data_IF_064425786581
#
_entry.id   IF_064425786581
#
_cell.length_a   1.000
_cell.length_b   1.000
_cell.length_c   1.000
_cell.angle_alpha   90.00
_cell.angle_beta   90.00
_cell.angle_gamma   90.00
#
_symmetry.space_group_name_H-M   'P 1'
#
loop_
_entity.id
_entity.type
_entity.pdbx_description
1 polymer ?
#
# COMPACT_ATOMS: atom_id res chain seq x y z
N UNK A 1 -6.83 45.11 37.58
CA UNK A 1 -5.79 43.66 37.91
C UNK A 1 -6.93 43.53 39.38
N UNK A 2 -7.68 43.03 39.48
CA UNK A 2 -8.35 42.39 40.15
C UNK A 2 -8.35 40.86 39.91
N UNK A 3 -7.12 40.25 40.70
CA UNK A 3 -7.03 38.84 40.75
C UNK A 3 -8.54 37.81 41.45
N UNK A 4 -8.93 37.20 41.12
CA UNK A 4 -9.69 36.64 41.72
C UNK A 4 -8.97 36.02 43.17
N UNK A 5 -8.66 36.59 43.77
CA UNK A 5 -8.06 36.95 45.30
C UNK A 5 -9.27 36.01 46.03
N UNK A 6 -9.70 35.05 46.34
CA UNK A 6 -10.39 34.61 47.39
C UNK A 6 -10.12 35.74 48.54
N UNK A 7 -10.90 36.13 48.51
CA UNK A 7 -11.27 37.60 49.51
C UNK A 7 -11.59 37.25 50.82
N UNK A 8 -11.59 35.72 51.13
CA UNK A 8 -11.38 35.30 52.06
C UNK A 8 -10.45 34.01 52.72
N UNK A 9 -9.21 33.82 53.34
CA UNK A 9 -8.22 32.85 53.87
C UNK A 9 -9.25 31.64 54.37
N UNK A 10 -8.74 30.65 53.87
CA UNK A 10 -9.14 28.92 54.56
C UNK A 10 -8.54 29.52 56.35
N UNK A 11 -9.47 29.61 57.23
CA UNK A 11 -8.99 29.88 58.54
C UNK A 11 -8.54 28.65 59.05
N UNK A 12 -7.21 28.96 59.75
CA UNK A 12 -6.25 27.69 60.11
C UNK A 12 -6.83 26.84 61.36
N UNK A 13 -6.55 25.58 61.83
CA UNK A 13 -7.05 24.41 62.53
C UNK A 13 -7.23 24.95 63.79
N UNK A 14 -5.95 26.11 64.32
CA UNK A 14 -6.07 26.49 65.73
C UNK A 14 -7.19 27.35 66.29
N UNK A 15 -8.03 27.93 64.92
CA UNK A 15 -9.38 28.47 65.33
C UNK A 15 -10.46 28.26 65.40
N UNK A 16 -10.41 26.79 65.59
CA UNK A 16 -11.47 25.31 65.89
C UNK A 16 -11.05 25.19 67.09
N UNK A 17 -9.58 24.76 67.42
CA UNK A 17 -9.03 23.92 68.24
C UNK A 17 -8.49 24.04 69.44
N UNK A 18 -7.59 25.35 69.43
CA UNK A 18 -7.01 25.84 70.62
C UNK A 18 -7.54 25.86 71.89
N UNK A 19 -7.07 25.52 72.69
CA UNK A 19 -6.99 25.59 74.40
C UNK A 19 -7.61 27.35 74.48
N UNK A 20 -7.86 27.71 73.84
CA UNK A 20 -7.72 29.35 74.51
C UNK A 20 -8.75 30.18 73.20
N UNK A 21 -9.61 29.33 72.45
CA UNK A 21 -11.00 29.89 71.81
C UNK A 21 -11.90 30.03 72.13
N UNK A 22 -12.45 30.88 72.35
CA UNK A 22 -13.80 31.74 72.72
C UNK A 22 -15.04 31.54 71.98
N UNK A 23 -16.17 31.06 72.71
CA UNK A 23 -17.24 30.77 71.61
C UNK A 23 -17.25 31.76 70.61
N UNK A 24 -17.10 33.45 70.78
CA UNK A 24 -17.17 34.65 69.67
C UNK A 24 -15.83 34.06 68.46
N UNK A 25 -14.87 33.44 68.78
CA UNK A 25 -13.80 33.15 68.10
C UNK A 25 -14.34 32.12 67.12
N UNK A 26 -14.89 31.12 67.83
CA UNK A 26 -15.66 29.54 66.90
C UNK A 26 -16.34 30.12 66.16
N UNK A 27 -17.35 31.33 66.20
CA UNK A 27 -18.57 31.94 65.72
C UNK A 27 -17.74 32.69 64.50
N UNK A 28 -16.72 33.02 64.46
CA UNK A 28 -15.94 34.07 63.41
C UNK A 28 -14.97 33.24 62.70
N UNK A 29 -15.05 32.05 63.44
CA UNK A 29 -14.28 30.86 62.64
C UNK A 29 -15.03 30.42 61.67
N UNK A 30 -16.50 29.82 61.73
CA UNK A 30 -17.11 29.24 60.70
C UNK A 30 -17.85 30.62 59.86
N UNK A 31 -17.85 31.69 60.11
CA UNK A 31 -18.18 32.63 59.36
C UNK A 31 -17.60 32.49 58.30
N UNK A 32 -16.00 32.81 58.86
CA UNK A 32 -14.51 32.64 57.87
C UNK A 32 -14.57 31.62 56.75
N UNK A 33 -15.50 30.56 57.31
CA UNK A 33 -15.17 28.87 56.69
C UNK A 33 -16.11 29.01 55.73
N UNK A 34 -17.46 29.80 55.98
CA UNK A 34 -18.14 30.06 54.88
C UNK A 34 -18.77 31.06 53.80
N UNK A 35 -17.15 32.09 54.28
CA UNK A 35 -17.24 32.63 53.10
C UNK A 35 -16.44 32.02 51.91
N UNK A 36 -14.97 31.45 52.18
CA UNK A 36 -14.13 30.62 52.29
C UNK A 36 -14.47 30.14 51.26
N UNK A 37 -15.38 29.14 51.75
CA UNK A 37 -16.26 27.68 51.06
C UNK A 37 -17.48 28.61 49.48
N UNK A 38 -18.12 29.72 50.30
CA UNK A 38 -19.04 30.42 49.36
C UNK A 38 -18.31 31.09 47.86
N UNK A 39 -16.82 31.44 48.24
CA UNK A 39 -16.00 31.93 47.24
C UNK A 39 -15.48 30.55 46.10
N UNK A 40 -15.33 29.67 46.83
CA UNK A 40 -14.83 28.47 46.06
C UNK A 40 -15.79 27.78 45.14
N UNK A 41 -17.32 27.46 45.77
CA UNK A 41 -18.30 26.90 45.51
C UNK A 41 -19.57 27.48 44.83
N UNK A 42 -19.43 29.00 45.55
CA UNK A 42 -20.59 29.99 45.06
C UNK A 42 -21.64 29.64 46.38
N UNK A 43 -22.78 30.51 46.28
CA UNK A 43 -23.46 30.83 47.56
C UNK A 43 -24.97 30.09 47.45
N UNK A 44 -25.06 29.24 46.07
CA UNK A 44 -26.70 28.46 46.22
C UNK A 44 -26.30 27.27 46.67
N UNK A 45 -25.50 26.36 46.55
CA UNK A 45 -25.26 25.33 46.80
C UNK A 45 -25.36 24.47 45.50
N UNK A 46 -25.39 24.87 44.61
CA UNK A 46 -25.80 24.16 42.99
C UNK A 46 -24.21 23.21 43.00
N UNK A 47 -23.99 22.06 42.14
CA UNK A 47 -22.85 21.30 41.76
C UNK A 47 -22.23 22.35 40.24
N UNK A 48 -23.54 22.93 39.25
CA UNK A 48 -23.05 23.72 38.19
C UNK A 48 -22.64 24.82 38.22
N UNK A 49 -23.03 25.97 39.81
CA UNK A 49 -22.38 26.93 40.08
C UNK A 49 -21.19 26.31 40.68
N UNK A 50 -20.51 25.77 41.32
CA UNK A 50 -19.37 25.43 41.83
C UNK A 50 -18.66 24.87 41.16
N UNK A 51 -18.95 24.00 39.92
CA UNK A 51 -18.54 23.55 38.78
C UNK A 51 -17.52 24.98 37.94
N UNK A 52 -18.76 26.06 37.90
CA UNK A 52 -18.23 27.19 37.03
C UNK A 52 -17.34 28.30 38.12
N UNK A 53 -17.65 28.41 39.15
CA UNK A 53 -16.24 29.15 40.43
C UNK A 53 -15.15 27.88 40.59
N UNK A 54 -14.99 26.79 40.07
CA UNK A 54 -13.71 26.28 39.99
C UNK A 54 -12.74 26.65 38.72
N UNK A 55 -13.63 26.32 37.97
CA UNK A 55 -12.96 26.80 36.76
C UNK A 55 -13.28 25.39 36.25
N UNK A 56 -13.78 24.80 36.37
CA UNK A 56 -13.73 23.21 36.12
C UNK A 56 -14.03 23.30 34.19
N UNK A 57 -13.37 22.28 33.37
CA UNK A 57 -13.77 22.19 32.00
C UNK A 57 -15.12 21.78 31.94
N UNK A 58 -15.61 22.20 31.06
CA UNK A 58 -17.02 21.88 30.57
C UNK A 58 -18.12 22.57 31.47
N UNK A 59 -17.92 23.38 32.55
CA UNK A 59 -18.91 24.04 33.45
C UNK A 59 -20.07 24.81 32.92
N UNK A 60 -19.87 25.10 31.70
CA UNK A 60 -20.77 26.51 31.15
C UNK A 60 -20.89 26.18 29.60
N UNK A 61 -21.34 26.77 28.71
CA UNK A 61 -21.28 26.99 27.21
C UNK A 61 -21.32 28.17 27.21
N UNK A 62 -21.19 28.51 26.59
CA UNK A 62 -21.21 30.11 25.55
C UNK A 62 -21.44 30.08 23.88
N UNK A 63 -21.84 30.29 23.36
CA UNK A 63 -22.40 30.92 22.08
C UNK A 63 -22.29 31.66 21.50
N UNK A 64 -21.29 31.75 20.58
CA UNK A 64 -20.89 32.85 19.35
C UNK A 64 -21.04 33.32 18.16
N UNK A 65 -21.29 34.22 18.03
CA UNK A 65 -21.31 34.49 16.02
C UNK A 65 -21.10 35.82 15.85
N UNK A 66 -20.44 36.48 16.48
CA UNK A 66 -19.46 37.62 16.04
C UNK A 66 -18.25 37.80 17.04
N UNK A 67 -17.41 39.16 16.76
CA UNK A 67 -16.50 39.16 17.71
C UNK A 67 -16.86 39.16 19.40
N UNK A 68 -15.86 38.68 19.78
CA UNK A 68 -15.72 38.55 21.14
C UNK A 68 -14.39 38.30 21.87
N UNK A 69 -14.08 38.53 23.25
CA UNK A 69 -12.93 38.87 23.58
C UNK A 69 -13.16 37.87 25.12
N UNK A 70 -12.21 36.51 25.47
CA UNK A 70 -12.27 35.98 26.30
C UNK A 70 -11.88 36.43 27.48
N UNK A 71 -12.96 36.40 28.88
CA UNK A 71 -12.78 37.08 29.86
C UNK A 71 -12.73 36.08 30.98
N UNK A 72 -12.06 36.34 32.29
CA UNK A 72 -10.95 35.00 32.89
C UNK A 72 -12.40 34.90 33.64
N UNK A 73 -13.78 35.02 33.73
CA UNK A 73 -14.91 34.21 33.94
C UNK A 73 -15.10 33.29 32.74
N UNK A 74 -14.74 32.98 31.69
CA UNK A 74 -15.03 31.98 30.61
C UNK A 74 -14.01 30.72 31.47
N UNK A 75 -13.44 30.92 32.34
CA UNK A 75 -12.36 29.57 32.58
C UNK A 75 -13.40 28.57 32.69
N UNK A 76 -12.65 27.21 32.03
CA UNK A 76 -13.58 26.24 31.74
C UNK A 76 -14.85 26.11 30.77
N UNK A 77 -15.32 27.44 29.78
CA UNK A 77 -16.76 27.07 29.45
C UNK A 77 -16.20 26.33 28.03
N UNK A 78 -17.07 25.94 27.56
CA UNK A 78 -17.33 25.58 26.10
C UNK A 78 -17.50 26.86 25.45
N UNK A 79 -17.04 27.23 24.83
CA UNK A 79 -17.42 28.56 23.47
C UNK A 79 -17.21 27.89 22.38
N UNK A 80 -18.84 27.72 21.51
CA UNK A 80 -19.13 27.06 20.45
C UNK A 80 -19.45 28.45 19.44
N UNK A 81 -18.59 28.40 18.42
CA UNK A 81 -18.28 29.64 17.45
C UNK A 81 -18.97 29.69 16.04
N UNK A 82 -19.34 30.59 15.74
CA UNK A 82 -19.85 30.34 14.08
C UNK A 82 -19.64 31.50 13.57
N UNK A 83 -19.38 31.58 12.19
CA UNK A 83 -19.00 32.96 11.28
C UNK A 83 -17.57 32.92 10.82
N UNK A 84 -17.51 34.35 10.82
CA UNK A 84 -15.80 34.32 10.58
C UNK A 84 -15.36 35.84 11.02
N UNK A 85 -14.66 35.75 12.15
CA UNK A 85 -14.60 36.95 12.93
C UNK A 85 -13.34 36.36 13.89
N UNK A 86 -12.71 37.53 14.78
CA UNK A 86 -11.74 37.12 15.56
C UNK A 86 -12.50 37.18 17.13
N UNK A 87 -12.13 35.27 17.70
CA UNK A 87 -11.81 35.71 19.03
C UNK A 87 -10.52 36.71 19.90
N UNK A 88 -10.61 37.36 20.18
CA UNK A 88 -9.55 37.83 21.88
C UNK A 88 -9.96 37.08 22.81
N UNK A 89 -7.87 37.12 22.80
CA UNK A 89 -7.26 36.01 24.33
C UNK A 89 -7.17 37.15 25.34
N UNK A 90 -7.41 37.42 26.45
CA UNK A 90 -6.63 37.72 27.35
C UNK A 90 -5.42 37.54 27.60
N UNK A 91 -4.53 38.24 27.97
CA UNK A 91 -3.08 38.31 28.49
C UNK A 91 -2.91 37.16 29.01
N UNK A 92 -1.74 36.48 28.71
CA UNK A 92 -0.78 35.36 29.38
C UNK A 92 -0.70 35.79 30.73
N UNK A 93 -0.30 36.30 30.96
CA UNK A 93 -0.38 37.27 32.60
C UNK A 93 -1.58 36.97 33.30
N UNK A 94 -2.50 37.62 32.90
CA UNK A 94 -4.01 37.76 33.22
C UNK A 94 -4.92 36.52 33.54
N UNK A 95 -4.14 36.23 32.63
CA UNK A 95 -5.39 34.47 32.25
C UNK A 95 -4.31 33.38 33.87
N UNK A 96 -3.05 33.62 33.81
CA UNK A 96 -1.87 32.35 34.74
C UNK A 96 -2.29 30.96 33.95
N UNK A 97 -1.04 30.53 34.12
CA UNK A 97 -0.39 28.92 33.64
C UNK A 97 -2.23 28.57 34.36
N UNK A 98 -2.69 27.40 33.74
CA UNK A 98 -3.64 26.83 33.46
C UNK A 98 -5.07 27.32 33.10
N UNK A 99 -5.17 28.19 33.02
CA UNK A 99 -6.33 28.54 32.68
C UNK A 99 -6.65 27.76 30.55
N UNK A 100 -7.96 27.25 31.02
CA UNK A 100 -8.07 26.47 30.08
C UNK A 100 -9.77 26.80 29.30
N UNK A 101 -10.02 26.73 28.49
CA UNK A 101 -11.62 26.98 27.45
C UNK A 101 -11.71 25.83 26.59
N UNK A 102 -12.53 25.14 26.31
CA UNK A 102 -12.51 24.21 25.04
C UNK A 102 -13.31 25.03 24.23
N UNK A 103 -12.32 25.10 23.12
CA UNK A 103 -13.25 25.92 21.60
C UNK A 103 -14.01 24.75 20.85
N UNK A 104 -14.62 25.11 19.95
CA UNK A 104 -15.51 24.63 18.87
C UNK A 104 -15.95 25.47 17.67
N UNK A 105 -15.83 25.17 16.29
CA UNK A 105 -16.40 26.09 15.50
C UNK A 105 -17.32 24.74 14.68
N UNK A 106 -18.46 25.39 15.25
CA UNK A 106 -19.55 24.72 14.26
C UNK A 106 -20.24 25.10 13.00
N UNK A 107 -19.36 26.44 12.80
CA UNK A 107 -20.07 27.08 11.66
C UNK A 107 -19.21 26.60 10.30
N UNK A 108 -19.31 27.30 8.92
CA UNK A 108 -18.50 26.86 7.92
C UNK A 108 -17.27 28.49 7.55
N UNK A 109 -17.34 29.41 8.57
CA UNK A 109 -16.50 30.35 8.66
C UNK A 109 -15.29 30.14 9.61
N UNK A 110 -13.84 30.77 9.06
CA UNK A 110 -12.87 30.44 10.06
C UNK A 110 -12.81 31.86 11.23
N UNK A 111 -12.98 31.43 11.84
CA UNK A 111 -12.35 32.26 13.47
C UNK A 111 -10.85 32.31 13.84
N UNK A 112 -10.64 33.75 13.96
CA UNK A 112 -8.98 33.46 13.62
C UNK A 112 -9.12 34.19 15.88
N UNK A 113 -7.82 33.58 16.12
CA UNK A 113 -7.49 33.67 17.56
C UNK A 113 -6.49 34.08 17.88
N UNK A 114 -6.94 35.18 18.39
CA UNK A 114 -5.77 36.97 18.56
C UNK A 114 -5.53 36.71 20.51
N UNK A 115 -4.44 36.01 20.89
CA UNK A 115 -3.57 37.20 21.87
C UNK A 115 -3.71 38.30 21.99
N UNK A 116 -3.51 38.55 23.06
CA UNK A 116 -3.60 39.72 23.71
C UNK A 116 -1.74 40.32 23.44
N UNK A 117 -1.63 41.78 22.66
CA UNK A 117 -0.42 42.08 22.84
C UNK A 117 0.54 41.87 21.88
N UNK A 118 1.41 40.97 22.83
CA UNK A 118 2.68 40.11 21.68
C UNK A 118 3.22 39.04 22.37
N UNK A 119 1.60 38.48 22.95
CA UNK A 119 1.63 37.15 23.44
C UNK A 119 1.39 35.90 22.55
N UNK A 120 1.75 34.96 22.47
CA UNK A 120 1.79 33.95 21.22
C UNK A 120 0.76 32.48 21.56
N UNK A 121 0.40 31.76 20.41
CA UNK A 121 -0.36 30.99 20.78
C UNK A 121 0.23 29.98 19.08
N UNK A 122 0.98 29.07 19.86
CA UNK A 122 1.77 27.93 19.56
C UNK A 122 3.05 28.61 18.66
N UNK A 123 3.43 29.52 19.27
CA UNK A 123 4.77 30.17 18.80
C UNK A 123 3.82 31.19 17.63
N UNK A 124 2.75 31.67 17.21
CA UNK A 124 2.19 32.59 16.06
C UNK A 124 1.67 33.76 17.19
N UNK A 125 1.67 34.97 16.65
CA UNK A 125 0.72 36.19 17.03
C UNK A 125 -0.56 36.05 16.88
N UNK A 126 -1.24 34.86 15.70
CA UNK A 126 -2.80 34.81 15.76
C UNK A 126 -2.81 33.11 15.00
N UNK A 127 -3.98 32.71 15.17
CA UNK A 127 -4.00 31.29 14.58
C UNK A 127 -5.73 31.23 13.99
N UNK A 128 -5.81 30.71 12.79
CA UNK A 128 -7.16 30.47 12.01
C UNK A 128 -7.62 29.14 12.60
N UNK A 129 -8.55 29.14 13.31
CA UNK A 129 -9.45 27.68 13.60
C UNK A 129 -10.68 27.71 12.55
N UNK A 130 -10.42 27.19 11.76
CA UNK A 130 -11.00 26.86 10.33
C UNK A 130 -12.67 25.96 10.82
N UNK A 131 -13.50 25.54 9.79
CA UNK A 131 -14.80 25.27 10.26
C UNK A 131 -14.58 23.32 10.58
N UNK A 132 -15.23 22.90 11.86
CA UNK A 132 -15.27 21.79 12.31
C UNK A 132 -14.18 21.58 12.83
N UNK A 133 -13.16 22.67 13.58
CA UNK A 133 -12.43 22.13 14.10
C UNK A 133 -12.69 22.09 15.72
N UNK A 134 -12.30 21.11 16.79
CA UNK A 134 -12.79 21.35 18.32
C UNK A 134 -11.02 20.98 19.38
N UNK A 135 -11.07 21.80 19.94
CA UNK A 135 -10.10 21.64 20.75
C UNK A 135 -9.68 22.58 21.91
N UNK A 136 -9.21 22.19 23.09
CA UNK A 136 -8.90 22.70 24.33
C UNK A 136 -7.48 23.78 24.51
N UNK A 137 -7.94 24.71 24.64
CA UNK A 137 -6.96 25.69 24.33
C UNK A 137 -6.67 26.05 26.01
N UNK A 138 -5.28 26.15 26.22
CA UNK A 138 -4.66 26.13 27.81
C UNK A 138 -3.40 27.50 27.58
N UNK A 139 -3.38 28.36 28.89
CA UNK A 139 -2.72 28.97 29.20
C UNK A 139 -1.38 28.31 29.73
N UNK A 140 0.01 28.16 29.14
CA UNK A 140 1.22 27.80 29.83
C UNK A 140 1.43 28.83 30.86
N UNK A 141 0.97 30.04 30.89
CA UNK A 141 1.57 30.98 31.74
C UNK A 141 2.69 31.85 31.07
N UNK A 142 3.38 31.62 30.02
CA UNK A 142 4.03 32.37 29.04
C UNK A 142 3.39 32.05 27.19
N UNK A 143 2.51 30.89 27.39
CA UNK A 143 1.71 31.35 26.16
C UNK A 143 0.43 30.81 26.17
N UNK A 144 0.14 30.47 24.81
CA UNK A 144 -1.28 29.77 24.64
C UNK A 144 -1.02 28.20 23.61
N UNK A 145 -1.49 27.58 24.20
CA UNK A 145 -1.40 26.39 23.72
C UNK A 145 -2.75 25.56 23.32
N UNK A 146 -2.83 24.35 21.75
CA UNK A 146 -4.07 23.84 21.91
C UNK A 146 -3.89 22.98 22.28
N UNK A 147 -4.20 21.78 23.00
CA UNK A 147 -4.72 20.17 22.69
C UNK A 147 -5.92 19.66 22.19
N UNK A 148 -5.25 19.73 20.64
CA UNK A 148 -6.25 18.77 19.66
C UNK A 148 -5.23 17.40 19.22
N UNK A 149 -6.28 16.65 18.97
CA UNK A 149 -5.90 15.51 18.16
C UNK A 149 -4.80 16.00 16.36
N UNK A 150 -4.03 16.16 16.27
CA UNK A 150 -3.61 16.16 15.08
C UNK A 150 -4.02 15.42 14.21
N UNK A 151 -5.09 16.18 13.19
CA UNK A 151 -5.15 15.54 11.66
C UNK A 151 -3.83 15.83 10.68
N UNK A 152 -3.91 14.81 9.58
CA UNK A 152 -3.40 15.68 8.30
C UNK A 152 -4.22 16.91 7.82
N UNK A 153 -3.08 17.95 7.60
CA UNK A 153 -4.13 19.39 6.77
C UNK A 153 -4.17 18.70 5.59
N UNK A 154 -4.27 17.46 4.95
CA UNK A 154 -4.51 17.60 3.71
C UNK A 154 -4.27 16.41 3.30
N UNK A 155 -5.16 15.54 1.87
CA UNK A 155 -4.59 14.40 1.48
C UNK A 155 -2.61 14.00 1.11
N UNK A 156 -1.97 15.09 1.18
CA UNK A 156 -0.59 14.74 1.07
C UNK A 156 -0.18 15.05 2.15
N UNK A 157 -0.36 15.06 3.04
CA UNK A 157 0.53 15.65 4.65
C UNK A 157 0.82 14.28 4.96
N UNK A 158 1.93 14.09 4.96
CA UNK A 158 2.80 12.56 5.57
C UNK A 158 3.29 12.74 6.62
N UNK A 159 3.14 13.62 7.85
CA UNK A 159 3.93 14.13 8.80
C UNK A 159 3.17 13.01 9.94
N UNK A 160 4.31 12.51 10.41
CA UNK A 160 4.42 11.06 11.68
C UNK A 160 3.09 11.79 12.71
N UNK A 161 2.47 10.83 13.22
CA UNK A 161 1.72 10.96 14.74
C UNK A 161 0.36 11.76 14.20
N UNK A 162 -0.21 12.08 12.67
CA UNK A 162 -0.93 12.57 12.37
C UNK A 162 -2.46 11.68 12.36
N UNK A 163 -3.82 11.83 12.83
CA UNK A 163 -4.56 11.34 12.05
C UNK A 163 -5.04 11.10 10.60
N UNK A 164 -5.50 10.29 9.81
CA UNK A 164 -5.97 10.82 8.32
C UNK A 164 -7.36 10.81 8.57
N UNK A 165 -7.49 11.99 7.54
CA UNK A 165 -8.53 12.64 7.06
C UNK A 165 -9.51 11.37 6.01
N UNK A 166 -10.64 12.07 6.20
CA UNK A 166 -11.96 10.84 5.68
C UNK A 166 -11.77 11.41 4.62
N UNK A 167 -11.53 10.01 3.34
CA UNK A 167 -11.57 10.21 2.39
C UNK A 167 -9.85 10.22 2.05
N UNK A 168 -9.00 10.30 2.49
CA UNK A 168 -7.65 10.07 2.52
C UNK A 168 -7.22 9.20 2.29
N UNK A 169 -7.87 7.99 2.95
CA UNK A 169 -7.44 6.42 2.88
C UNK A 169 -7.92 6.16 1.74
N UNK A 170 -8.41 6.45 0.42
CA UNK A 170 -8.39 6.18 -1.13
C UNK A 170 -7.29 6.96 -1.68
N UNK A 171 -6.44 7.99 -1.57
CA UNK A 171 -5.45 8.20 -2.15
C UNK A 171 -4.03 7.54 -1.40
N UNK A 172 -4.11 6.98 -0.48
CA UNK A 172 -3.33 5.99 0.26
C UNK A 172 -3.36 4.41 0.35
N UNK A 173 -4.38 4.32 -0.42
CA UNK A 173 -4.66 2.93 -0.88
C UNK A 173 -4.52 2.97 -2.81
N UNK A 174 -4.88 4.31 -3.55
CA UNK A 174 -4.41 4.26 -4.90
C UNK A 174 -2.78 4.50 -4.99
N UNK A 175 -2.31 4.64 -3.75
CA UNK A 175 -0.70 4.81 -3.68
C UNK A 175 -0.13 3.79 -3.40
N UNK A 176 -1.49 2.49 -3.02
CA UNK A 176 -0.77 1.38 -2.53
C UNK A 176 -0.17 0.65 -3.62
N UNK A 177 1.09 0.14 -3.37
CA UNK A 177 2.14 -0.75 -4.42
C UNK A 177 1.22 -2.22 -4.61
N UNK A 178 0.64 -2.63 -3.54
CA UNK A 178 -0.30 -3.97 -4.09
C UNK A 178 -1.32 -3.88 -4.60
N UNK A 179 -1.79 -2.95 -5.56
CA UNK A 179 -3.04 -2.53 -6.52
C UNK A 179 -2.23 -2.51 -7.90
N UNK A 180 -1.35 -1.44 -8.72
CA UNK A 180 -0.33 -2.12 -9.88
C UNK A 180 -0.02 -0.42 -10.03
N UNK A 181 1.42 -0.62 -9.76
CA UNK A 181 2.53 0.63 -10.61
C UNK A 181 1.83 1.06 -11.86
N UNK A 182 2.05 2.48 -12.07
CA UNK A 182 2.02 3.01 -13.36
C UNK A 182 3.67 2.95 -14.09
N UNK A 183 3.26 3.01 -14.94
CA UNK A 183 4.89 2.65 -16.32
C UNK A 183 5.34 3.68 -17.25
N UNK A 184 5.73 4.07 -17.06
CA UNK A 184 6.80 5.06 -17.78
C UNK A 184 7.93 4.80 -17.94
N UNK A 185 9.30 5.36 -19.52
CA UNK A 185 10.47 5.00 -19.43
C UNK A 185 10.40 4.42 -20.67
N UNK A 186 10.87 3.16 -21.06
CA UNK A 186 11.61 2.69 -22.07
C UNK A 186 11.62 1.01 -22.47
N UNK A 187 11.43 0.11 -22.89
CA UNK A 187 11.49 -1.05 -23.17
C UNK A 187 12.54 -1.45 -22.02
N UNK A 188 13.88 -1.42 -21.55
CA UNK A 188 14.93 -1.73 -20.95
C UNK A 188 14.80 -0.88 -19.91
N UNK A 189 14.52 0.70 -19.56
CA UNK A 189 14.84 1.32 -18.78
C UNK A 189 12.90 1.65 -18.29
N UNK A 190 12.96 0.95 -16.94
CA UNK A 190 10.88 1.47 -16.42
C UNK A 190 11.30 2.54 -15.30
N UNK A 191 10.29 3.10 -15.74
CA UNK A 191 10.22 4.17 -14.50
C UNK A 191 8.95 3.47 -13.58
N UNK A 192 8.25 3.20 -12.85
CA UNK A 192 7.62 2.94 -11.99
C UNK A 192 6.70 3.98 -10.97
N UNK A 193 5.88 4.66 -10.89
CA UNK A 193 5.50 5.09 -10.05
C UNK A 193 4.42 4.57 -9.03
N UNK A 194 4.55 4.19 -7.71
CA UNK A 194 3.86 3.83 -7.17
C UNK A 194 2.78 5.09 -6.08
N UNK A 195 2.99 6.30 -6.13
CA UNK A 195 2.53 7.37 -5.47
C UNK A 195 2.50 7.23 -4.11
N UNK A 196 3.42 6.53 -3.43
CA UNK A 196 3.69 6.25 -2.01
C UNK A 196 4.77 7.47 -1.31
N UNK A 197 5.45 8.14 -2.38
CA UNK A 197 6.81 8.39 -1.87
C UNK A 197 7.48 7.79 -0.80
N UNK A 198 8.08 6.35 -1.41
CA UNK A 198 9.06 5.73 -1.18
C UNK A 198 10.08 6.65 -1.05
N UNK A 199 11.05 6.76 0.33
CA UNK A 199 12.24 7.25 0.47
C UNK A 199 13.25 6.46 0.75
N UNK A 200 13.40 5.39 0.51
CA UNK A 200 13.81 3.93 -0.11
C UNK A 200 13.36 2.77 -0.20
N UNK A 201 13.94 2.00 -0.99
CA UNK A 201 13.67 0.14 -1.29
C UNK A 201 13.88 -0.57 -0.25
N UNK A 202 12.78 -0.86 0.54
CA UNK A 202 12.68 -1.73 1.40
C UNK A 202 12.84 -3.27 0.58
N UNK A 203 13.72 -3.88 1.44
CA UNK A 203 13.88 -5.49 1.16
C UNK A 203 12.59 -6.47 1.21
N UNK A 204 12.61 -6.86 0.47
CA UNK A 204 11.10 -7.29 0.43
C UNK A 204 9.77 -6.82 -0.17
N UNK A 205 10.09 -5.51 -0.56
CA UNK A 205 9.01 -4.61 -1.56
C UNK A 205 8.68 -5.90 -3.05
N UNK A 206 7.13 -6.35 -2.98
CA UNK A 206 6.68 -6.51 -3.99
C UNK A 206 5.79 -5.60 -4.68
N UNK A 207 5.99 -5.64 -6.15
CA UNK A 207 5.45 -4.64 -6.99
C UNK A 207 4.83 -5.14 -8.13
N UNK A 208 3.70 -5.14 -8.94
CA UNK A 208 3.01 -5.90 -9.92
C UNK A 208 3.06 -4.15 -10.72
N UNK A 209 3.34 -4.51 -11.81
CA UNK A 209 3.11 -3.55 -13.18
C UNK A 209 2.89 -4.24 -14.97
N UNK A 210 2.49 -3.21 -15.36
CA UNK A 210 2.27 -3.93 -17.10
C UNK A 210 2.82 -3.12 -17.76
N UNK A 211 4.20 -3.87 -18.37
CA UNK A 211 4.95 -2.71 -19.74
C UNK A 211 4.05 -2.64 -21.18
N UNK A 212 4.15 -1.63 -21.38
CA UNK A 212 4.00 -0.94 -22.60
C UNK A 212 4.66 -1.20 -24.01
N UNK A 213 5.74 -1.63 -23.92
CA UNK A 213 6.73 -2.67 -24.58
C UNK A 213 7.22 -3.60 -24.13
N UNK A 214 7.85 -4.59 -25.01
CA UNK A 214 8.51 -5.83 -24.84
C UNK A 214 9.66 -5.34 -24.49
N UNK A 215 10.49 -5.71 -23.24
CA UNK A 215 12.21 -5.78 -23.09
C UNK A 215 12.56 -6.58 -24.34
N UNK A 216 14.40 -5.68 -24.92
CA UNK A 216 14.72 -6.32 -25.41
C UNK A 216 16.27 -6.64 -24.88
N UNK A 217 16.24 -7.01 -23.90
CA UNK A 217 17.51 -7.26 -23.11
C UNK A 217 17.48 -7.00 -21.95
N UNK A 218 18.44 -6.78 -21.20
CA UNK A 218 18.84 -6.28 -19.67
C UNK A 218 18.29 -5.07 -19.14
N UNK A 219 17.19 -5.05 -18.05
CA UNK A 219 16.20 -3.73 -18.13
C UNK A 219 16.81 -3.05 -16.79
N UNK A 220 16.53 -2.19 -15.98
CA UNK A 220 16.21 -1.49 -14.55
C UNK A 220 14.94 -1.03 -14.85
N UNK A 221 14.37 -0.68 -13.30
CA UNK A 221 13.47 -0.37 -12.73
C UNK A 221 14.50 0.91 -12.06
N UNK A 222 13.62 1.61 -11.90
CA UNK A 222 13.35 3.51 -11.21
C UNK A 222 12.16 3.16 -10.54
N UNK A 223 11.84 3.39 -8.85
CA UNK A 223 10.94 3.50 -8.21
C UNK A 223 11.15 4.77 -7.75
N UNK A 224 9.90 5.81 -7.89
CA UNK A 224 9.53 6.82 -7.49
C UNK A 224 10.36 7.73 -7.71
N UNK A 225 11.73 7.46 -8.71
CA UNK A 225 12.67 8.70 -8.76
C UNK A 225 14.08 7.85 -7.40
N UNK A 226 13.92 6.72 -7.11
CA UNK A 226 15.13 6.53 -6.11
C UNK A 226 16.35 5.94 -6.99
N UNK A 227 16.29 5.66 -7.97
CA UNK A 227 17.71 5.23 -8.91
C UNK A 227 17.01 4.38 -9.42
N UNK A 228 17.74 3.83 -10.53
CA UNK A 228 17.39 2.57 -11.18
C UNK A 228 18.19 1.20 -10.76
N UNK A 229 17.28 0.42 -10.66
CA UNK A 229 18.28 -1.03 -10.38
C UNK A 229 17.99 -2.02 -11.06
N UNK A 230 18.92 -2.95 -11.18
CA UNK A 230 19.15 -3.79 -12.25
C UNK A 230 18.20 -5.12 -12.14
N UNK A 231 17.05 -5.42 -13.19
CA UNK A 231 16.20 -6.32 -13.13
C UNK A 231 17.24 -7.99 -13.70
N UNK A 232 16.45 -8.87 -12.77
CA UNK A 232 16.95 -10.44 -12.93
C UNK A 232 15.67 -11.06 -13.23
N UNK A 233 15.94 -12.80 -13.84
CA UNK A 233 15.33 -13.60 -13.75
C UNK A 233 14.91 -13.89 -12.42
N UNK A 234 14.06 -15.28 -12.45
CA UNK A 234 14.01 -16.13 -11.03
C UNK A 234 15.20 -16.49 -10.49
N UNK A 235 15.67 -17.14 -11.76
CA UNK A 235 17.41 -17.88 -11.79
C UNK A 235 18.44 -17.17 -11.67
N UNK A 236 18.18 -15.70 -11.51
CA UNK A 236 19.12 -14.61 -11.08
C UNK A 236 20.09 -14.43 -11.98
N UNK A 237 19.47 -14.56 -13.86
CA UNK A 237 20.25 -14.62 -14.91
C UNK A 237 19.91 -12.82 -14.71
N UNK A 238 20.76 -12.22 -15.97
CA UNK A 238 20.20 -11.43 -16.56
C UNK A 238 18.78 -11.04 -17.30
N UNK A 239 17.56 -10.30 -17.44
CA UNK A 239 16.91 -10.50 -18.22
C UNK A 239 16.90 -11.01 -19.90
N UNK A 240 16.10 -11.86 -20.12
CA UNK A 240 16.85 -12.29 -21.74
C UNK A 240 15.14 -11.48 -22.89
N UNK A 241 15.59 -11.04 -23.83
CA UNK A 241 14.49 -10.05 -24.88
C UNK A 241 12.98 -10.76 -24.67
N UNK A 242 11.86 -10.50 -24.20
CA UNK A 242 10.51 -10.71 -24.32
C UNK A 242 10.42 -11.43 -23.02
N UNK A 243 11.22 -10.99 -22.13
CA UNK A 243 10.88 -11.48 -20.64
C UNK A 243 9.43 -10.67 -20.06
N UNK A 244 10.22 -9.54 -20.10
CA UNK A 244 8.64 -8.61 -19.88
C UNK A 244 7.58 -8.54 -21.18
N UNK A 245 6.36 -8.53 -20.48
CA UNK A 245 5.26 -8.65 -21.79
C UNK A 245 4.71 -7.39 -21.54
N UNK A 246 3.35 -7.08 -22.49
CA UNK A 246 3.02 -6.16 -22.26
C UNK A 246 1.20 -6.74 -22.24
N UNK A 247 1.22 -7.99 -22.65
CA UNK A 247 -0.66 -8.70 -22.34
C UNK A 247 -0.66 -9.19 -20.81
N UNK A 248 0.08 -9.41 -20.41
CA UNK A 248 0.19 -9.82 -18.76
C UNK A 248 0.88 -8.87 -17.94
N UNK A 249 0.87 -9.26 -16.60
CA UNK A 249 1.47 -8.26 -15.30
C UNK A 249 2.34 -9.38 -14.92
N UNK A 250 3.82 -8.45 -14.67
CA UNK A 250 4.67 -8.70 -14.09
C UNK A 250 4.80 -7.86 -12.64
N UNK A 251 5.34 -9.35 -11.92
CA UNK A 251 5.64 -9.20 -10.42
C UNK A 251 7.34 -9.25 -10.33
N UNK A 252 7.63 -7.70 -9.69
CA UNK A 252 8.75 -7.37 -9.20
C UNK A 252 8.71 -7.35 -7.78
N UNK A 253 9.63 -8.62 -6.97
CA UNK A 253 10.43 -8.25 -6.11
C UNK A 253 11.93 -7.77 -5.51
N UNK A 254 11.84 -6.52 -4.80
CA UNK A 254 13.50 -6.10 -4.15
C UNK A 254 14.08 -7.22 -3.27
N UNK A 255 14.85 -7.71 -3.73
CA UNK A 255 15.81 -8.67 -2.49
C UNK A 255 17.11 -7.76 -1.78
N UNK A 256 16.76 -6.34 -1.87
CA UNK A 256 17.83 -5.53 -1.65
C UNK A 256 19.03 -5.21 -2.37
N UNK A 257 19.62 -5.62 -3.77
CA UNK A 257 20.42 -5.67 -4.09
C UNK A 257 19.49 -5.30 -5.77
N UNK A 258 18.60 -6.05 -5.89
CA UNK A 258 17.86 -5.88 -7.88
C UNK A 258 16.54 -6.11 -7.40
N UNK A 259 16.04 -6.27 -8.75
CA UNK A 259 14.42 -6.68 -8.72
C UNK A 259 14.64 -7.84 -9.47
N UNK A 260 13.78 -9.14 -8.59
CA UNK A 260 13.46 -10.37 -9.46
C UNK A 260 12.23 -10.08 -9.91
N UNK A 261 12.53 -10.38 -10.72
CA UNK A 261 10.96 -10.53 -11.74
C UNK A 261 10.01 -11.88 -12.16
N UNK A 262 8.94 -12.43 -11.80
CA UNK A 262 8.23 -13.36 -12.02
C UNK A 262 7.51 -12.74 -13.39
N UNK A 263 7.46 -13.82 -13.89
CA UNK A 263 6.08 -13.68 -15.35
C UNK A 263 4.95 -14.86 -15.68
N UNK A 264 3.90 -14.37 -15.33
CA UNK A 264 2.60 -15.73 -15.94
C UNK A 264 3.41 -16.53 -16.98
N UNK A 265 2.99 -17.70 -16.73
CA UNK A 265 3.04 -18.74 -18.39
C UNK A 265 2.54 -18.09 -19.70
N UNK A 266 3.92 -18.46 -20.73
CA UNK A 266 3.37 -17.79 -21.89
C UNK A 266 2.90 -19.14 -23.27
N UNK A 267 1.73 -19.34 -23.16
CA UNK A 267 1.18 -20.54 -24.17
C UNK A 267 0.79 -20.18 -25.45
N UNK A 268 1.03 -20.86 -26.40
CA UNK A 268 0.52 -20.85 -27.55
C UNK A 268 0.20 -21.74 -28.60
N UNK A 269 -0.39 -21.93 -29.70
CA UNK A 269 -0.84 -22.77 -30.21
C UNK A 269 -0.73 -22.35 -31.66
N UNK A 270 0.28 -23.18 -32.44
CA UNK A 270 0.58 -22.66 -33.85
C UNK A 270 0.39 -24.26 -34.38
N UNK A 271 0.53 -24.30 -36.33
CA UNK A 271 0.16 -25.33 -37.28
C UNK A 271 1.34 -26.41 -36.91
N UNK A 272 2.06 -25.76 -36.39
CA UNK A 272 3.49 -26.92 -36.14
C UNK A 272 3.73 -27.07 -34.41
N UNK A 273 2.59 -27.40 -33.76
CA UNK A 273 2.53 -27.50 -32.50
C UNK A 273 2.08 -26.84 -31.23
N UNK A 274 2.48 -26.97 -29.91
CA UNK A 274 1.95 -26.02 -28.48
C UNK A 274 3.18 -25.91 -28.04
N UNK A 275 3.35 -24.62 -27.77
CA UNK A 275 4.65 -23.87 -26.50
C UNK A 275 4.34 -23.69 -25.34
N UNK A 276 5.25 -23.60 -24.34
CA UNK A 276 4.62 -23.44 -23.25
C UNK A 276 5.91 -22.80 -22.50
N UNK A 277 6.37 -21.20 -22.18
CA UNK A 277 7.43 -20.75 -21.71
C UNK A 277 7.51 -20.33 -20.44
N UNK A 278 8.02 -20.73 -19.48
CA UNK A 278 7.99 -20.61 -17.82
C UNK A 278 9.00 -19.23 -17.74
N UNK A 279 8.94 -18.53 -16.61
CA UNK A 279 9.64 -17.94 -15.62
C UNK A 279 11.02 -18.45 -15.71
N UNK A 280 11.65 -19.70 -15.25
CA UNK A 280 12.53 -20.26 -15.02
C UNK A 280 13.18 -20.60 -16.31
N UNK A 281 12.78 -20.43 -17.41
CA UNK A 281 13.53 -20.34 -18.44
C UNK A 281 13.11 -21.65 -19.14
N UNK A 282 12.42 -22.59 -18.91
CA UNK A 282 12.03 -23.86 -19.33
C UNK A 282 11.26 -23.32 -20.42
N UNK A 283 11.24 -24.19 -21.18
CA UNK A 283 10.42 -24.06 -22.67
C UNK A 283 9.93 -25.75 -22.97
N UNK A 284 8.70 -25.58 -23.18
CA UNK A 284 7.99 -26.99 -23.24
C UNK A 284 7.64 -27.13 -24.71
N UNK A 285 7.68 -27.87 -25.99
CA UNK A 285 7.16 -27.96 -27.04
C UNK A 285 6.56 -29.27 -27.64
N UNK A 286 4.96 -29.22 -27.99
CA UNK A 286 4.48 -30.52 -27.95
C UNK A 286 3.77 -29.97 -29.45
N UNK A 287 3.50 -31.43 -30.28
CA UNK A 287 2.72 -31.44 -31.28
C UNK A 287 2.86 -32.99 -31.65
N UNK A 288 1.29 -32.97 -32.16
CA UNK A 288 1.17 -34.45 -33.28
C UNK A 288 1.16 -34.04 -34.80
N UNK A 289 2.18 -34.55 -35.15
CA UNK A 289 2.08 -34.95 -36.56
C UNK A 289 2.19 -36.45 -37.18
N UNK A 290 1.88 -36.39 -38.56
CA UNK A 290 1.99 -37.19 -39.79
C UNK A 290 3.27 -37.19 -40.46
N UNK A 291 4.06 -38.36 -40.25
CA UNK A 291 5.25 -38.70 -40.79
C UNK A 291 4.99 -38.96 -42.24
N UNK A 292 5.09 -38.82 -43.47
CA UNK A 292 5.13 -39.03 -44.70
C UNK A 292 6.37 -40.52 -44.86
N UNK A 293 5.65 -41.42 -45.78
CA UNK A 293 6.57 -42.54 -46.62
C UNK A 293 8.08 -41.67 -46.95
N UNK A 294 9.04 -42.26 -46.45
CA UNK A 294 10.52 -42.05 -47.29
C UNK A 294 11.17 -42.90 -47.48
N UNK A 295 11.09 -44.18 -47.32
CA UNK A 295 12.14 -44.99 -47.71
C UNK A 295 10.83 -46.11 -47.45
N UNK A 296 11.42 -47.02 -48.20
CA UNK A 296 10.44 -48.63 -48.15
C UNK A 296 10.85 -49.37 -46.49
N UNK A 297 12.18 -48.70 -45.66
CA UNK A 297 12.18 -49.00 -44.23
C UNK A 297 11.91 -47.81 -43.26
N UNK A 298 11.07 -46.78 -43.58
CA UNK A 298 10.89 -45.23 -43.01
C UNK A 298 9.97 -44.52 -43.35
N UNK A 299 9.21 -44.22 -42.32
CA UNK A 299 8.58 -42.58 -42.49
C UNK A 299 9.24 -41.63 -41.67
N UNK A 300 9.28 -40.50 -42.56
CA UNK A 300 10.46 -39.70 -41.79
C UNK A 300 9.62 -38.05 -42.25
N UNK A 301 9.81 -37.28 -41.12
CA UNK A 301 9.60 -35.56 -41.19
C UNK A 301 10.35 -34.70 -40.33
N UNK A 302 10.73 -33.23 -40.70
CA UNK A 302 11.12 -32.43 -40.01
C UNK A 302 10.07 -31.81 -39.39
N UNK A 303 10.15 -32.44 -37.55
CA UNK A 303 9.11 -30.89 -36.98
C UNK A 303 9.94 -29.72 -36.45
N UNK A 304 9.70 -28.58 -36.93
CA UNK A 304 9.98 -27.63 -36.60
C UNK A 304 9.19 -26.96 -35.31
N UNK A 305 10.04 -26.61 -34.36
CA UNK A 305 9.42 -25.98 -33.51
C UNK A 305 8.72 -25.07 -33.19
N UNK A 306 7.22 -24.74 -32.43
CA UNK A 306 6.44 -23.86 -32.18
C UNK A 306 7.20 -22.41 -31.75
N UNK A 307 8.07 -22.75 -30.90
CA UNK A 307 8.91 -21.40 -30.50
C UNK A 307 10.77 -22.33 -30.50
N UNK A 308 11.62 -21.31 -30.74
CA UNK A 308 13.08 -21.71 -30.94
C UNK A 308 13.13 -21.55 -29.18
N UNK A 309 14.28 -22.91 -29.43
CA UNK A 309 15.47 -22.92 -27.81
C UNK A 309 16.14 -21.92 -28.05
N UNK A 310 16.63 -22.10 -27.26
CA UNK A 310 18.27 -21.16 -26.61
C UNK A 310 19.48 -22.35 -27.32
N UNK A 311 20.40 -21.25 -27.77
CA UNK A 311 21.52 -21.30 -28.15
C UNK A 311 22.38 -22.66 -27.13
N UNK A 312 22.30 -23.53 -27.38
CA UNK A 312 23.02 -24.33 -26.18
C UNK A 312 22.40 -25.09 -25.21
N UNK A 313 21.04 -25.04 -25.42
CA UNK A 313 20.16 -25.51 -24.50
C UNK A 313 20.00 -27.06 -24.88
N UNK A 314 20.51 -27.63 -26.22
CA UNK A 314 20.10 -28.74 -26.35
C UNK A 314 19.33 -30.17 -26.17
N UNK A 315 18.03 -29.34 -26.87
CA UNK A 315 16.65 -29.89 -26.08
C UNK A 315 16.60 -31.17 -26.19
N UNK A 316 15.89 -31.79 -25.24
CA UNK A 316 15.58 -33.11 -24.77
C UNK A 316 14.17 -33.67 -25.49
N UNK A 317 14.29 -34.19 -26.63
CA UNK A 317 13.06 -34.52 -27.38
C UNK A 317 12.36 -36.00 -26.72
N UNK A 318 11.46 -35.93 -27.10
CA UNK A 318 10.80 -37.76 -26.92
C UNK A 318 9.73 -37.62 -27.92
N UNK A 319 9.52 -38.87 -27.99
CA UNK A 319 8.65 -39.51 -29.16
C UNK A 319 7.97 -40.65 -28.91
N UNK A 320 6.35 -40.62 -29.20
CA UNK A 320 5.62 -41.80 -29.44
C UNK A 320 4.78 -42.36 -30.69
N UNK A 321 4.81 -43.48 -31.22
CA UNK A 321 3.63 -43.40 -32.13
C UNK A 321 2.21 -42.98 -31.39
N UNK A 322 1.81 -42.44 -31.65
CA UNK A 322 0.37 -41.46 -31.02
C UNK A 322 -0.53 -43.46 -31.06
N UNK A 323 -1.07 -43.70 -29.78
CA UNK A 323 -2.19 -44.82 -28.87
C UNK A 323 -1.42 -45.32 -28.07
N UNK A 324 -2.57 -44.78 -27.21
CA UNK A 324 -3.66 -45.21 -25.74
C UNK A 324 -4.69 -45.74 -26.22
N UNK A 325 -4.96 -46.77 -26.80
CA UNK A 325 -6.41 -46.92 -27.25
C UNK A 325 -6.39 -47.59 -28.16
N UNK A 326 -7.76 -48.90 -28.02
CA UNK A 326 -8.07 -49.75 -28.24
C UNK A 326 -8.49 -49.89 -29.68
N UNK A 327 -8.21 -49.18 -30.29
CA UNK A 327 -8.60 -49.04 -32.16
C UNK A 327 -7.31 -49.45 -33.11
N UNK A 328 -7.09 -50.06 -33.80
CA UNK A 328 -5.43 -49.90 -34.51
C UNK A 328 -5.75 -49.79 -35.99
N UNK A 329 -7.28 -48.92 -36.11
CA UNK A 329 -7.58 -48.41 -37.72
C UNK A 329 -7.16 -46.87 -37.60
N UNK A 330 -6.79 -46.22 -36.52
CA UNK A 330 -6.97 -44.70 -37.10
C UNK A 330 -5.06 -44.44 -36.64
N UNK A 331 -4.60 -45.58 -36.98
CA UNK A 331 -2.85 -45.24 -36.57
C UNK A 331 -2.10 -45.25 -38.01
N UNK A 332 -2.98 -45.62 -38.99
CA UNK A 332 -2.23 -45.99 -40.40
C UNK A 332 -3.93 -45.82 -41.14
N UNK A 333 -4.18 -44.49 -41.38
CA UNK A 333 -5.14 -44.38 -42.42
C UNK A 333 -4.68 -44.68 -43.92
N UNK A 334 -3.44 -45.68 -44.31
CA UNK A 334 -2.78 -46.13 -44.72
C UNK A 334 -1.60 -46.72 -44.88
N UNK A 335 -0.76 -46.62 -43.90
CA UNK A 335 0.22 -47.43 -43.51
C UNK A 335 0.79 -49.26 -43.73
N UNK A 336 1.57 -49.34 -44.46
CA UNK A 336 1.72 -50.75 -44.31
C UNK A 336 3.39 -51.12 -44.05
N UNK A 337 3.55 -51.59 -43.17
CA UNK A 337 2.80 -52.87 -42.57
C UNK A 337 2.05 -51.75 -41.37
N UNK A 338 0.65 -52.48 -40.64
CA UNK A 338 0.14 -51.93 -40.04
C UNK A 338 0.52 -51.84 -38.23
N UNK A 339 -0.40 -51.41 -37.80
CA UNK A 339 0.57 -50.79 -36.30
C UNK A 339 1.40 -51.91 -35.57
N UNK A 340 1.08 -53.36 -35.45
CA UNK A 340 1.75 -54.29 -34.96
C UNK A 340 2.96 -54.21 -35.48
N UNK A 341 3.87 -53.94 -36.87
CA UNK A 341 4.75 -53.90 -37.71
C UNK A 341 5.50 -52.68 -37.63
N UNK A 342 4.92 -52.16 -36.84
CA UNK A 342 6.02 -50.94 -36.73
C UNK A 342 6.79 -50.46 -35.41
N UNK A 343 7.73 -50.29 -35.48
CA UNK A 343 8.57 -49.83 -33.68
C UNK A 343 7.70 -48.72 -33.24
N UNK A 344 7.44 -49.21 -31.67
CA UNK A 344 6.67 -48.15 -30.81
C UNK A 344 7.61 -47.00 -30.83
N UNK A 345 9.37 -47.35 -30.58
CA UNK A 345 9.93 -45.77 -30.47
C UNK A 345 9.94 -44.91 -31.86
N UNK A 346 9.94 -44.03 -31.67
CA UNK A 346 10.60 -42.54 -32.34
C UNK A 346 11.75 -42.15 -32.73
N UNK A 347 12.75 -42.49 -33.54
CA UNK A 347 13.83 -42.51 -33.66
C UNK A 347 13.99 -40.66 -34.19
N UNK A 348 14.97 -39.94 -33.49
CA UNK A 348 15.65 -38.67 -33.56
C UNK A 348 16.70 -38.31 -33.89
N UNK A 349 16.63 -37.57 -34.96
CA UNK A 349 18.17 -36.80 -35.14
C UNK A 349 18.56 -36.17 -33.78
N UNK A 350 20.16 -35.74 -34.47
CA UNK A 350 20.67 -34.62 -33.59
C UNK A 350 19.68 -33.55 -33.55
N UNK A 351 19.34 -32.71 -32.32
CA UNK A 351 18.16 -31.81 -31.83
C UNK A 351 19.11 -30.35 -32.22
N UNK A 352 18.08 -29.59 -33.09
CA UNK A 352 18.49 -28.18 -33.66
C UNK A 352 17.65 -27.53 -32.46
N UNK A 353 18.19 -26.23 -32.37
CA UNK A 353 17.28 -25.11 -31.74
C UNK A 353 15.71 -24.83 -32.05
N UNK A 354 16.30 -25.05 -33.66
CA UNK A 354 14.91 -24.53 -34.70
C UNK A 354 13.53 -25.70 -34.63
N UNK A 355 14.84 -27.09 -34.92
CA UNK A 355 13.73 -28.31 -35.45
C UNK A 355 14.82 -29.53 -35.48
N UNK A 356 13.41 -30.80 -35.01
CA UNK A 356 14.56 -31.96 -35.55
C UNK A 356 13.87 -33.03 -36.54
N UNK A 357 14.78 -33.96 -36.96
CA UNK A 357 14.60 -34.65 -37.80
C UNK A 357 13.87 -35.54 -36.92
N UNK A 358 12.58 -36.47 -37.23
CA UNK A 358 11.90 -37.67 -36.68
C UNK A 358 11.37 -38.84 -37.80
N UNK A 359 11.91 -39.92 -37.21
CA UNK A 359 11.89 -40.92 -38.12
C UNK A 359 11.08 -42.42 -37.28
N UNK A 360 10.15 -42.86 -38.24
CA UNK A 360 9.28 -44.01 -37.53
C UNK A 360 10.08 -45.11 -38.78
N UNK A 361 10.57 -46.22 -37.96
CA UNK A 361 10.82 -47.24 -38.36
C UNK A 361 10.02 -48.68 -38.94
N UNK A 362 9.94 -49.19 -39.22
CA UNK A 362 9.00 -51.08 -39.38
C UNK A 362 10.41 -52.00 -38.56
N UNK A 363 9.30 -52.90 -37.66
CA UNK A 363 10.37 -54.00 -37.40
C UNK A 363 10.82 -54.65 -38.52
N UNK A 364 11.88 -55.14 -37.77
CA UNK A 364 12.69 -56.26 -38.77
C UNK A 364 11.65 -57.38 -39.36
N UNK A 365 12.12 -58.15 -40.50
CA UNK A 365 11.02 -58.79 -40.99
C UNK A 365 9.52 -58.43 -41.40
N UNK A 366 9.33 -57.52 -41.21
CA UNK A 366 7.75 -56.71 -41.44
C UNK A 366 7.92 -55.88 -43.23
N UNK A 367 6.52 -56.28 -43.56
CA UNK A 367 6.07 -55.29 -44.77
C UNK A 367 6.67 -53.82 -44.72
N UNK A 368 7.23 -53.85 -45.93
CA UNK A 368 8.22 -52.36 -46.73
C UNK A 368 7.05 -51.70 -46.58
N UNK A 369 7.18 -50.01 -45.78
CA UNK A 369 5.91 -49.02 -46.11
C UNK A 369 5.91 -48.79 -47.74
N UNK A 370 4.93 -48.20 -47.78
CA UNK A 370 4.54 -47.75 -49.40
C UNK A 370 4.19 -46.25 -49.40
N UNK A 371 4.15 -46.29 -50.96
CA UNK A 371 4.12 -44.77 -51.10
C UNK A 371 2.77 -44.34 -50.95
N UNK A 372 2.38 -43.17 -49.94
CA UNK A 372 1.76 -42.92 -49.87
C UNK A 372 0.98 -43.29 -48.39
N UNK A 373 2.28 -43.89 -47.30
CA UNK A 373 1.65 -44.35 -46.15
C UNK A 373 2.17 -42.77 -45.12
N UNK A 374 1.36 -43.22 -44.18
CA UNK A 374 1.63 -41.77 -43.05
C UNK A 374 1.67 -42.39 -41.70
N UNK A 375 2.25 -42.19 -41.18
CA UNK A 375 2.06 -42.60 -39.68
C UNK A 375 2.52 -41.43 -38.53
N UNK A 376 1.37 -41.20 -37.56
CA UNK A 376 1.26 -40.36 -36.80
C UNK A 376 1.80 -40.43 -35.20
N UNK A 377 2.29 -39.41 -35.18
CA UNK A 377 3.62 -38.96 -34.05
C UNK A 377 2.89 -38.46 -32.93
N UNK A 378 3.44 -38.51 -32.20
CA UNK A 378 3.22 -37.61 -30.40
C UNK A 378 4.80 -37.30 -30.33
N UNK A 379 4.75 -35.93 -29.84
CA UNK A 379 6.42 -35.42 -30.28
C UNK A 379 6.11 -34.60 -28.53
N UNK A 380 7.26 -34.21 -27.92
CA UNK A 380 7.12 -33.65 -26.58
C UNK A 380 8.62 -32.97 -26.77
N UNK A 381 9.42 -31.89 -26.73
CA UNK A 381 10.53 -31.45 -26.86
C UNK A 381 10.85 -30.52 -24.64
N UNK A 382 11.86 -30.75 -24.56
CA UNK A 382 12.29 -29.64 -23.45
C UNK A 382 13.47 -29.13 -23.54
N UNK A 383 13.55 -27.73 -22.99
CA UNK A 383 14.78 -26.85 -23.08
C UNK A 383 14.79 -25.56 -22.78
N UNK A 384 15.57 -24.95 -22.94
CA UNK A 384 15.63 -23.72 -22.26
C UNK A 384 14.95 -22.61 -23.22
N UNK A 385 14.36 -21.19 -23.30
CA UNK A 385 14.34 -20.55 -24.12
C UNK A 385 14.94 -19.22 -24.16
N UNK A 386 15.90 -19.06 -22.64
CA UNK A 386 16.98 -18.00 -22.96
C UNK A 386 18.34 -18.44 -22.30
#
# INVERSE_FOLDING_TARGET
>A
MELLTMTTSLPPSSDFTASTVTEGGFKAAITASRAFLAGLLGTDGKVATALRTLGALGSHHLAKSGAYTVSLDDRGAVIDMTGTWSLGLPAVEAAEAGFSVALRNGGTGTVTLTPAGSDQIEGAGSLAFGPGRSAVLICTGTAWMLAEPRRQSGPADASPGRLLSVGASATVLSASPALRASVGGSANVLSLTTGAALSALPTGLLLRFRATALNTGATTIDVDGLGAVACKTVTGAALPAGYIRTDVDTWAAYDGTSWVLDRAPERGVLVNGRFTRLADGTLICSHEMELPFATAASCEGTWIYPAMFATGSNPITTGATSGVGTDPSTHTSNATPGAAGICPGVAMGAGGTESIQVAVFRQNNETNFQVGDRVRVTLTAHGDWY
#
